data_IF_176648016963
#
_entry.id   IF_176648016963
#
_cell.length_a   1.000
_cell.length_b   1.000
_cell.length_c   1.000
_cell.angle_alpha   90.00
_cell.angle_beta   90.00
_cell.angle_gamma   90.00
#
_symmetry.space_group_name_H-M   'P 1'
#
loop_
_entity.id
_entity.type
_entity.pdbx_description
1 polymer ?
#
# COMPACT_ATOMS: atom_id res chain seq x y z
N UNK A 1 29.31 -1.13 5.50
CA UNK A 1 29.89 -1.18 4.83
C UNK A 1 30.16 0.26 3.95
N UNK A 2 31.36 0.54 3.20
CA UNK A 2 31.36 2.18 2.91
C UNK A 2 30.39 2.69 2.21
N UNK A 3 29.92 3.61 1.93
CA UNK A 3 28.99 4.79 1.03
C UNK A 3 29.36 4.03 -0.02
N UNK A 4 30.75 4.06 -1.08
CA UNK A 4 31.17 3.67 -2.35
C UNK A 4 30.71 2.58 -2.75
N UNK A 5 30.81 1.21 -1.81
CA UNK A 5 30.92 -0.16 -1.69
C UNK A 5 29.54 -0.09 -1.78
N UNK A 6 28.69 0.93 -1.09
CA UNK A 6 27.37 0.62 -1.48
C UNK A 6 26.92 0.83 -2.86
N UNK A 7 26.98 2.23 -3.37
CA UNK A 7 26.68 2.66 -4.45
C UNK A 7 27.04 2.05 -5.74
N UNK A 8 28.30 0.94 -5.39
CA UNK A 8 28.77 0.10 -6.51
C UNK A 8 28.18 -0.78 -6.52
N UNK A 9 27.31 -1.55 -5.50
CA UNK A 9 26.86 -2.75 -5.91
C UNK A 9 25.48 -1.96 -6.17
N UNK A 10 24.73 -0.97 -5.74
CA UNK A 10 23.14 -0.39 -6.31
C UNK A 10 23.57 -0.18 -7.48
N UNK A 11 24.55 0.10 -8.16
CA UNK A 11 25.02 0.21 -9.80
C UNK A 11 24.64 -1.27 -10.25
N UNK A 12 25.82 -2.30 -9.75
CA UNK A 12 25.77 -3.48 -10.43
C UNK A 12 24.72 -4.12 -10.59
N UNK A 13 23.50 -4.20 -9.40
CA UNK A 13 22.84 -5.03 -9.30
C UNK A 13 21.50 -5.26 -10.15
N UNK A 14 21.66 -6.96 -10.35
CA UNK A 14 20.70 -7.44 -11.02
C UNK A 14 20.07 -8.64 -10.91
N UNK A 15 18.79 -9.05 -10.94
CA UNK A 15 17.78 -9.84 -11.04
C UNK A 15 17.98 -10.73 -11.61
N UNK A 16 18.29 -11.31 -12.72
CA UNK A 16 18.56 -12.05 -13.67
C UNK A 16 20.01 -12.25 -14.33
N UNK A 17 20.49 -13.08 -14.74
CA UNK A 17 21.55 -13.48 -15.49
C UNK A 17 22.23 -12.47 -16.92
N UNK A 18 23.41 -11.60 -16.77
CA UNK A 18 23.29 -11.10 -18.65
C UNK A 18 22.93 -11.62 -19.87
N UNK A 19 22.75 -12.94 -19.56
CA UNK A 19 22.74 -13.85 -20.98
C UNK A 19 20.79 -14.43 -21.26
N UNK A 20 20.08 -14.06 -20.27
CA UNK A 20 19.14 -14.67 -20.36
C UNK A 20 18.68 -12.65 -20.47
N UNK A 21 18.87 -11.79 -20.28
CA UNK A 21 18.19 -10.50 -20.62
C UNK A 21 18.06 -9.64 -22.18
N UNK A 22 17.32 -10.23 -22.26
CA UNK A 22 16.44 -9.49 -23.78
C UNK A 22 16.24 -8.27 -24.03
N UNK A 23 16.35 -7.56 -25.02
CA UNK A 23 16.30 -6.17 -25.06
C UNK A 23 15.38 -5.39 -25.27
N UNK A 24 14.68 -6.05 -26.03
CA UNK A 24 13.26 -6.44 -26.66
C UNK A 24 11.47 -6.68 -25.16
N UNK A 25 12.40 -7.78 -24.65
CA UNK A 25 11.32 -8.25 -23.51
C UNK A 25 12.06 -7.67 -22.04
N UNK A 26 11.34 -6.97 -21.72
CA UNK A 26 11.30 -6.37 -19.79
C UNK A 26 11.27 -7.58 -18.85
N UNK A 27 10.50 -8.33 -19.44
CA UNK A 27 10.23 -9.97 -18.30
C UNK A 27 11.26 -10.10 -17.91
N UNK A 28 12.42 -10.52 -19.10
CA UNK A 28 13.98 -10.90 -18.71
C UNK A 28 14.65 -10.05 -17.58
N UNK A 29 14.44 -9.01 -17.22
CA UNK A 29 15.14 -8.57 -16.27
C UNK A 29 14.65 -8.80 -14.75
N UNK A 30 13.79 -8.78 -14.26
CA UNK A 30 13.16 -9.45 -13.00
C UNK A 30 12.70 -10.90 -12.76
N UNK A 31 11.70 -10.91 -13.82
CA UNK A 31 11.02 -12.47 -13.76
C UNK A 31 11.30 -13.45 -12.95
N UNK A 32 12.27 -13.96 -13.49
CA UNK A 32 12.99 -15.12 -12.68
C UNK A 32 12.91 -15.14 -10.78
N UNK A 33 13.71 -13.38 -10.55
CA UNK A 33 13.50 -12.85 -9.30
C UNK A 33 12.26 -13.21 -8.66
N UNK A 34 11.11 -12.37 -9.47
CA UNK A 34 9.98 -12.67 -8.57
C UNK A 34 9.23 -14.14 -8.80
N UNK A 35 9.52 -14.64 -9.66
CA UNK A 35 9.19 -16.16 -9.50
C UNK A 35 9.42 -16.63 -8.17
N UNK A 36 10.70 -16.68 -8.14
CA UNK A 36 11.38 -17.27 -6.63
C UNK A 36 10.99 -16.15 -5.50
N UNK A 37 10.58 -15.53 -5.52
CA UNK A 37 9.63 -14.88 -4.76
C UNK A 37 8.55 -15.50 -4.25
N UNK A 38 7.87 -15.46 -5.78
CA UNK A 38 5.94 -16.28 -5.73
C UNK A 38 6.30 -17.68 -4.99
N UNK A 39 7.06 -18.48 -5.74
CA UNK A 39 6.97 -19.59 -4.94
C UNK A 39 7.09 -19.93 -3.49
N UNK A 40 8.57 -18.87 -3.08
CA UNK A 40 8.39 -19.02 -1.77
C UNK A 40 7.14 -18.46 -0.84
N UNK A 41 6.76 -17.47 -1.26
CA UNK A 41 5.23 -16.99 -0.58
C UNK A 41 4.42 -18.23 -0.57
N UNK A 42 4.16 -18.98 -1.89
CA UNK A 42 3.40 -20.12 -1.32
C UNK A 42 3.83 -21.50 -1.03
N UNK A 43 4.95 -21.44 -0.94
CA UNK A 43 5.67 -22.65 -0.16
C UNK A 43 5.17 -22.78 1.08
N UNK A 44 5.65 -21.06 1.75
CA UNK A 44 5.42 -20.73 3.35
C UNK A 44 3.93 -21.06 4.18
N UNK A 45 2.86 -20.94 2.99
CA UNK A 45 1.51 -21.29 3.81
C UNK A 45 0.40 -21.41 2.60
N UNK A 46 -0.44 -22.06 2.63
CA UNK A 46 -1.54 -22.91 2.15
C UNK A 46 -2.77 -21.80 2.53
N UNK A 47 -3.15 -20.99 1.64
CA UNK A 47 -4.58 -19.73 1.68
C UNK A 47 -5.71 -20.67 2.38
N UNK A 48 -6.02 -20.13 3.32
CA UNK A 48 -7.46 -20.47 3.65
C UNK A 48 -8.88 -20.39 3.32
N UNK A 49 -9.86 -20.00 3.44
CA UNK A 49 -10.80 -19.80 2.77
C UNK A 49 -11.19 -18.55 2.08
N UNK A 50 -10.87 -17.37 2.31
CA UNK A 50 -11.18 -16.40 1.65
C UNK A 50 -9.72 -15.15 1.63
N UNK A 51 -10.07 -15.10 0.06
CA UNK A 51 -8.64 -14.24 -0.72
C UNK A 51 -9.50 -13.44 -1.48
N UNK A 52 -8.12 -12.01 -1.57
CA UNK A 52 -8.84 -11.04 -2.41
C UNK A 52 -7.50 -10.56 -3.38
N UNK A 53 -7.92 -10.29 -4.55
CA UNK A 53 -7.65 -10.10 -5.48
C UNK A 53 -7.95 -8.54 -5.77
N UNK A 54 -6.53 -7.48 -5.80
CA UNK A 54 -6.66 -6.09 -6.12
C UNK A 54 -5.39 -5.95 -7.00
N UNK A 55 -5.14 -4.28 -7.44
CA UNK A 55 -3.99 -3.55 -7.93
C UNK A 55 -3.08 -3.19 -6.95
N UNK A 56 -1.80 -3.58 -7.26
CA UNK A 56 -0.90 -2.73 -6.24
C UNK A 56 0.01 -1.81 -7.25
N UNK A 57 0.24 -0.57 -6.97
CA UNK A 57 0.97 0.66 -8.00
C UNK A 57 2.12 0.75 -7.47
N UNK A 58 3.41 0.23 -8.34
CA UNK A 58 4.59 0.76 -7.60
C UNK A 58 5.01 2.01 -8.20
N UNK A 59 5.60 2.93 -7.39
CA UNK A 59 5.66 4.29 -8.20
C UNK A 59 6.81 4.12 -9.10
N UNK A 60 6.58 4.76 -10.68
CA UNK A 60 7.89 5.26 -11.78
C UNK A 60 7.31 6.03 -12.36
N UNK A 61 8.33 7.28 -12.53
CA UNK A 61 7.64 8.28 -13.36
C UNK A 61 8.89 8.38 -14.56
N UNK A 62 9.70 7.40 -14.65
CA UNK A 62 10.31 7.39 -16.01
C UNK A 62 10.04 6.95 -16.99
N UNK A 63 11.11 6.94 -18.29
CA UNK A 63 10.17 6.26 -19.20
C UNK A 63 10.19 4.95 -19.44
N UNK A 64 9.08 4.34 -19.71
CA UNK A 64 8.67 2.49 -19.45
C UNK A 64 7.31 2.72 -20.34
N UNK A 65 7.61 1.62 -21.61
CA UNK A 65 6.45 1.30 -22.09
C UNK A 65 5.07 0.98 -21.65
N UNK A 66 5.30 0.06 -20.41
CA UNK A 66 3.90 -0.62 -19.73
C UNK A 66 3.94 0.06 -18.34
N UNK A 67 4.22 2.09 -18.22
CA UNK A 67 3.76 2.44 -17.19
C UNK A 67 2.36 2.74 -17.10
N UNK A 68 1.59 2.42 -16.03
CA UNK A 68 0.33 3.04 -15.78
C UNK A 68 0.19 4.54 -15.43
N UNK A 69 -0.98 5.14 -15.29
CA UNK A 69 -1.37 6.21 -14.94
C UNK A 69 -2.85 5.85 -14.03
N UNK A 70 -2.73 5.83 -12.63
CA UNK A 70 -3.51 5.61 -11.95
C UNK A 70 -4.47 6.36 -11.11
N UNK A 71 -5.32 7.26 -11.44
CA UNK A 71 -5.93 8.72 -11.52
C UNK A 71 -6.25 8.62 -9.48
N UNK A 72 -6.57 7.49 -8.97
CA UNK A 72 -6.47 7.38 -7.98
C UNK A 72 -5.99 6.88 -6.74
N UNK A 73 -4.81 6.67 -7.29
CA UNK A 73 -3.78 6.07 -6.20
C UNK A 73 -2.75 7.35 -5.81
N UNK A 74 -2.20 7.57 -5.37
CA UNK A 74 -1.53 8.84 -3.94
C UNK A 74 -0.11 8.75 -5.54
N UNK A 75 0.32 7.54 -6.03
CA UNK A 75 1.75 7.93 -6.97
C UNK A 75 1.23 8.27 -8.19
N UNK A 76 -0.11 8.52 -8.91
CA UNK A 76 -0.35 8.22 -9.67
C UNK A 76 0.32 7.66 -11.02
N UNK A 77 1.56 7.67 -11.36
CA UNK A 77 2.44 7.15 -12.61
C UNK A 77 3.03 5.73 -11.63
N UNK A 78 3.02 4.31 -12.30
CA UNK A 78 3.71 3.50 -12.19
C UNK A 78 3.73 2.29 -12.53
N UNK A 79 4.54 1.14 -12.36
CA UNK A 79 4.51 -0.57 -12.66
C UNK A 79 3.15 -1.01 -11.48
N UNK A 80 2.40 -1.47 -12.58
CA UNK A 80 1.29 -1.95 -12.00
C UNK A 80 1.20 -3.56 -11.66
N UNK A 81 0.93 -4.10 -10.42
CA UNK A 81 1.16 -5.75 -10.57
C UNK A 81 -0.16 -5.80 -9.73
N UNK A 82 -1.10 -7.09 -10.42
CA UNK A 82 -2.04 -7.42 -9.64
C UNK A 82 -1.69 -8.39 -8.42
N UNK A 83 -2.42 -8.39 -7.47
CA UNK A 83 -1.89 -9.38 -5.94
C UNK A 83 -2.90 -9.61 -5.73
N UNK A 84 -2.66 -11.11 -5.34
CA UNK A 84 -3.87 -11.78 -4.72
C UNK A 84 -2.87 -12.44 -3.18
N UNK A 85 -3.85 -11.68 -2.07
CA UNK A 85 -3.58 -11.87 -0.76
C UNK A 85 -4.85 -12.88 -0.09
N UNK A 86 -4.23 -13.85 1.05
CA UNK A 86 -5.06 -14.22 1.97
C UNK A 86 -5.91 -13.08 2.19
N UNK A 87 -7.64 -13.21 2.49
CA UNK A 87 -8.20 -12.27 3.50
C UNK A 87 -8.94 -12.63 5.04
N UNK A 88 -8.29 -14.24 5.18
CA UNK A 88 -8.52 -14.63 6.59
C UNK A 88 -8.15 -13.97 7.30
N UNK A 89 -8.40 -13.27 8.88
CA UNK A 89 -7.89 -12.66 9.65
C UNK A 89 -6.40 -12.42 10.07
N UNK A 90 -5.61 -13.56 10.27
CA UNK A 90 -4.19 -13.92 10.50
C UNK A 90 -3.60 -13.42 9.28
N UNK A 91 -3.86 -13.59 8.11
CA UNK A 91 -2.76 -13.51 6.82
C UNK A 91 -3.14 -12.35 6.46
N UNK A 92 -3.52 -11.84 6.60
CA UNK A 92 -4.46 -10.00 5.86
C UNK A 92 -2.73 -9.27 5.41
N UNK A 93 -2.66 -9.04 4.71
CA UNK A 93 -1.50 -8.51 3.71
C UNK A 93 -0.51 -9.30 3.41
N UNK A 94 -0.92 -10.61 3.44
CA UNK A 94 0.57 -11.50 3.72
C UNK A 94 -0.04 -11.77 1.67
N UNK A 95 1.13 -11.34 0.62
CA UNK A 95 1.10 -11.47 -0.80
C UNK A 95 1.42 -12.61 -1.19
N UNK A 96 0.83 -13.66 -1.52
CA UNK A 96 0.65 -15.05 -1.85
C UNK A 96 0.84 -15.38 -3.51
N UNK A 97 0.50 -14.27 -4.13
CA UNK A 97 0.62 -14.45 -5.71
C UNK A 97 0.52 -13.41 -6.10
N UNK A 98 1.76 -12.79 -7.47
CA UNK A 98 0.95 -11.53 -7.78
C UNK A 98 1.68 -11.20 -9.49
N UNK A 99 1.40 -11.09 -10.52
CA UNK A 99 1.91 -10.47 -11.46
C UNK A 99 2.07 -9.22 -11.86
N UNK A 100 3.00 -8.87 -12.76
CA UNK A 100 3.77 -7.63 -13.21
C UNK A 100 2.63 -7.07 -14.37
N UNK A 101 1.93 -6.06 -14.70
CA UNK A 101 1.61 -5.48 -15.67
C UNK A 101 3.09 -5.28 -16.44
N UNK A 102 3.03 -5.81 -18.03
CA UNK A 102 4.08 -5.59 -19.02
C UNK A 102 3.45 -5.10 -20.50
N UNK A 103 2.05 -4.89 -19.94
CA UNK A 103 1.38 -4.51 -21.36
C UNK A 103 0.41 -5.56 -21.89
N UNK A 104 0.16 -6.00 -23.36
CA UNK A 104 -1.34 -6.69 -23.65
C UNK A 104 -0.06 -8.11 -23.60
N UNK A 105 -1.75 -8.89 -23.18
CA UNK A 105 -1.45 -10.34 -23.89
C UNK A 105 -0.33 -10.97 -22.33
N UNK A 106 -0.41 -10.87 -21.50
CA UNK A 106 0.90 -12.13 -20.48
C UNK A 106 -0.40 -12.82 -19.56
N UNK A 107 -1.07 -13.35 -19.51
CA UNK A 107 -2.24 -13.87 -18.63
C UNK A 107 -3.41 -15.18 -19.60
N UNK A 108 -2.17 -16.04 -20.07
CA UNK A 108 -2.65 -17.22 -20.51
C UNK A 108 -2.88 -18.62 -20.00
N UNK A 109 -4.41 -18.90 -19.61
CA UNK A 109 -5.02 -20.04 -19.13
C UNK A 109 -5.62 -21.17 -20.36
N UNK A 110 -5.14 -21.99 -19.77
CA UNK A 110 -4.83 -23.29 -20.47
C UNK A 110 -6.48 -23.83 -21.04
N UNK A 111 -7.39 -23.59 -19.95
CA UNK A 111 -8.49 -24.04 -19.53
C UNK A 111 -9.78 -23.41 -21.18
N UNK A 112 -10.17 -24.04 -22.64
CA UNK A 112 -10.97 -23.52 -23.80
C UNK A 112 -12.04 -22.52 -22.73
N UNK A 113 -12.64 -22.87 -21.55
CA UNK A 113 -13.91 -22.36 -21.37
C UNK A 113 -13.42 -20.57 -21.22
N UNK A 114 -12.71 -20.42 -20.68
CA UNK A 114 -11.75 -19.43 -20.26
C UNK A 114 -11.48 -18.47 -21.13
N UNK A 115 -11.88 -18.78 -22.78
CA UNK A 115 -11.48 -18.09 -23.71
C UNK A 115 -12.70 -16.90 -23.75
N UNK A 116 -13.65 -17.03 -23.14
CA UNK A 116 -14.65 -15.77 -23.27
C UNK A 116 -14.47 -14.81 -22.18
N UNK A 117 -13.45 -15.29 -21.31
CA UNK A 117 -13.41 -13.97 -20.40
C UNK A 117 -12.73 -12.86 -20.75
N UNK A 118 -12.95 -12.16 -20.56
CA UNK A 118 -12.39 -10.47 -20.81
C UNK A 118 -10.96 -10.34 -20.07
N UNK A 119 -10.22 -9.53 -20.13
CA UNK A 119 -8.55 -9.32 -19.92
C UNK A 119 -8.28 -9.46 -18.24
N UNK A 120 -9.34 -8.90 -17.48
CA UNK A 120 -9.59 -8.52 -16.05
C UNK A 120 -9.82 -9.75 -15.52
N UNK A 121 -11.11 -10.55 -16.20
CA UNK A 121 -11.62 -11.86 -15.38
C UNK A 121 -10.45 -12.81 -15.23
N UNK A 122 -9.62 -12.85 -16.88
CA UNK A 122 -8.40 -13.69 -16.97
C UNK A 122 -7.18 -13.96 -16.15
N UNK A 123 -7.35 -12.14 -15.59
CA UNK A 123 -6.57 -11.87 -14.75
C UNK A 123 -6.47 -12.90 -12.73
N UNK A 124 -8.00 -12.65 -12.38
CA UNK A 124 -8.39 -13.27 -11.70
C UNK A 124 -8.22 -15.27 -11.72
N UNK A 125 -8.69 -15.48 -12.89
CA UNK A 125 -8.17 -16.94 -12.75
C UNK A 125 -6.86 -17.68 -12.85
N UNK A 126 -5.80 -16.66 -13.65
CA UNK A 126 -4.03 -17.00 -13.64
C UNK A 126 -3.71 -16.99 -12.39
N UNK A 127 -3.93 -16.06 -11.50
CA UNK A 127 -3.61 -15.75 -10.14
C UNK A 127 -4.20 -16.81 -9.49
N UNK A 128 -5.26 -17.12 -9.59
CA UNK A 128 -5.76 -18.03 -8.99
C UNK A 128 -5.76 -19.71 -9.30
N UNK A 129 -4.90 -19.95 -10.16
CA UNK A 129 -4.75 -21.10 -10.76
C UNK A 129 -4.63 -22.51 -10.14
N UNK A 130 -3.84 -22.39 -9.34
CA UNK A 130 -3.38 -23.62 -8.10
C UNK A 130 -4.43 -23.40 -6.73
N UNK A 131 -5.28 -22.49 -6.43
CA UNK A 131 -6.29 -22.24 -5.67
C UNK A 131 -7.49 -22.52 -5.65
N UNK A 132 -8.02 -22.62 -7.75
CA UNK A 132 -9.30 -23.73 -7.76
C UNK A 132 -9.57 -24.86 -7.38
N UNK A 133 -11.09 -25.11 -7.86
CA UNK A 133 -11.64 -26.54 -7.35
C UNK A 133 -11.64 -26.60 -6.18
N UNK A 134 -11.50 -25.92 -4.75
CA UNK A 134 -11.50 -26.38 -3.38
C UNK A 134 -12.40 -25.57 -2.80
N UNK A 135 -13.58 -24.95 -3.38
CA UNK A 135 -14.40 -24.44 -2.74
C UNK A 135 -14.09 -23.15 -2.30
N UNK A 136 -13.01 -22.28 -2.16
CA UNK A 136 -12.52 -20.91 -1.74
C UNK A 136 -13.36 -19.82 -2.36
N UNK A 137 -13.31 -18.89 -1.43
CA UNK A 137 -14.44 -17.33 -1.74
C UNK A 137 -13.19 -16.17 -1.94
N UNK A 138 -13.21 -16.02 -3.16
CA UNK A 138 -12.61 -14.84 -4.15
C UNK A 138 -13.02 -13.76 -3.65
N UNK A 139 -12.76 -12.89 -3.74
CA UNK A 139 -13.14 -11.44 -3.40
C UNK A 139 -12.66 -10.08 -4.11
N UNK A 140 -13.18 -9.52 -5.06
CA UNK A 140 -12.36 -8.58 -6.07
C UNK A 140 -13.25 -7.84 -6.43
N UNK A 141 -12.44 -6.23 -6.48
CA UNK A 141 -13.32 -5.48 -7.02
C UNK A 141 -14.28 -5.08 -7.99
N UNK A 142 -14.35 -3.63 -8.81
CA UNK A 142 -15.39 -3.81 -9.87
C UNK A 142 -14.79 -3.94 -11.02
N UNK A 143 -13.71 -3.91 -11.12
CA UNK A 143 -12.97 -4.02 -12.85
C UNK A 143 -12.50 -5.22 -13.23
N UNK A 144 -13.10 -6.54 -11.98
CA UNK A 144 -12.82 -7.56 -12.05
C UNK A 144 -14.15 -8.14 -12.20
N UNK A 145 -14.88 -7.75 -11.30
CA UNK A 145 -16.37 -8.81 -10.93
C UNK A 145 -17.63 -8.72 -12.26
N UNK A 146 -17.78 -9.73 -12.46
CA UNK A 146 -18.95 -9.69 -13.50
C UNK A 146 -19.60 -11.18 -13.35
N UNK A 147 -20.54 -11.51 -14.10
CA UNK A 147 -21.64 -12.70 -14.17
C UNK A 147 -21.11 -13.50 -14.73
N UNK A 148 -19.85 -13.45 -16.05
CA UNK A 148 -19.46 -14.02 -16.52
C UNK A 148 -18.50 -14.92 -15.92
N UNK A 149 -17.31 -14.14 -14.68
CA UNK A 149 -17.22 -14.33 -14.27
C UNK A 149 -17.51 -15.82 -12.88
N UNK A 150 -18.47 -15.52 -12.89
CA UNK A 150 -19.01 -15.66 -11.68
C UNK A 150 -19.42 -17.20 -12.22
N UNK A 151 -19.99 -17.20 -12.94
CA UNK A 151 -20.37 -18.33 -13.94
C UNK A 151 -19.19 -19.18 -14.28
N UNK A 152 -18.02 -18.62 -14.44
CA UNK A 152 -16.95 -19.52 -14.84
C UNK A 152 -16.14 -20.00 -13.46
N UNK A 153 -16.29 -19.22 -12.34
CA UNK A 153 -15.70 -19.89 -11.38
C UNK A 153 -16.46 -20.64 -10.56
N UNK A 154 -17.46 -20.63 -10.88
CA UNK A 154 -18.91 -21.41 -10.11
C UNK A 154 -18.61 -23.03 -10.83
N UNK A 155 -18.16 -23.12 -12.19
CA UNK A 155 -17.64 -24.60 -12.76
C UNK A 155 -16.37 -24.94 -12.32
N UNK A 156 -15.64 -23.93 -11.56
CA UNK A 156 -14.06 -24.52 -10.82
C UNK A 156 -14.21 -24.12 -9.36
N UNK A 157 -15.64 -24.60 -8.94
CA UNK A 157 -15.82 -24.54 -8.11
C UNK A 157 -15.01 -23.69 -6.61
N UNK A 158 -15.56 -22.32 -6.96
CA UNK A 158 -15.07 -21.46 -6.93
C UNK A 158 -15.85 -20.30 -6.54
N UNK A 159 -15.70 -19.37 -5.54
CA UNK A 159 -16.84 -18.95 -4.83
C UNK A 159 -16.54 -17.32 -5.06
N UNK A 160 -17.60 -16.68 -5.56
CA UNK A 160 -17.13 -15.00 -5.94
C UNK A 160 -18.23 -14.11 -5.09
N UNK A 161 -17.47 -12.81 -4.73
CA UNK A 161 -18.11 -11.26 -3.95
C UNK A 161 -17.27 -10.86 -4.69
N UNK A 162 -18.47 -9.52 -5.10
CA UNK A 162 -17.01 -8.67 -5.45
C UNK A 162 -18.17 -7.34 -5.53
N UNK A 163 -18.04 -6.06 -5.67
CA UNK A 163 -18.87 -5.08 -6.10
C UNK A 163 -18.83 -5.35 -8.11
N UNK A 164 -20.15 -5.32 -8.42
CA UNK A 164 -20.18 -5.20 -10.01
C UNK A 164 -21.09 -4.25 -10.60
N UNK A 165 -20.13 -3.27 -11.90
CA UNK A 165 -20.78 -2.31 -12.43
C UNK A 165 -21.70 -2.56 -13.08
N UNK A 166 -22.65 -1.39 -14.01
CA UNK A 166 -23.60 -1.74 -14.76
C UNK A 166 -23.13 -2.39 -16.12
N UNK A 167 -24.21 -3.19 -16.47
CA UNK A 167 -23.82 -4.42 -18.03
C UNK A 167 -22.78 -5.41 -17.60
N UNK A 168 -22.18 -5.63 -16.84
CA UNK A 168 -21.22 -6.93 -16.20
C UNK A 168 -22.39 -7.79 -15.67
N UNK A 169 -23.31 -7.57 -14.92
CA UNK A 169 -24.26 -8.65 -14.26
C UNK A 169 -25.66 -8.56 -13.61
N UNK A 170 -25.86 -7.56 -13.09
CA UNK A 170 -27.38 -6.86 -12.81
C UNK A 170 -27.89 -6.84 -13.97
N UNK A 171 -28.89 -7.41 -13.55
CA UNK A 171 -30.31 -7.13 -15.09
C UNK A 171 -30.80 -5.94 -14.85
N UNK A 172 -31.50 -5.52 -15.96
CA UNK A 172 -31.43 -4.41 -16.45
C UNK A 172 -32.73 -3.55 -15.80
N UNK A 173 -34.04 -4.38 -15.10
CA UNK A 173 -34.87 -4.07 -14.49
C UNK A 173 -33.93 -4.08 -12.84
N UNK A 174 -33.60 -4.21 -12.34
CA UNK A 174 -32.54 -3.84 -11.02
C UNK A 174 -31.52 -2.40 -11.60
N UNK A 175 -31.27 -2.13 -12.41
CA UNK A 175 -30.08 -0.92 -12.65
C UNK A 175 -31.28 0.00 -13.38
N UNK A 176 -32.05 -0.16 -13.63
CA UNK A 176 -33.22 0.84 -14.16
C UNK A 176 -34.00 1.64 -13.02
N UNK A 177 -34.29 0.31 -12.02
CA UNK A 177 -34.92 0.64 -10.62
C UNK A 177 -34.85 1.77 -10.26
N UNK A 178 -35.21 2.95 -9.87
CA UNK A 178 -35.00 4.08 -8.75
C UNK A 178 -35.64 4.01 -7.04
N UNK A 179 -34.83 4.24 -6.50
CA UNK A 179 -35.10 3.87 -4.90
C UNK A 179 -34.61 5.28 -4.23
N UNK A 180 -35.59 5.13 -3.05
CA UNK A 180 -35.11 5.98 -1.85
C UNK A 180 -33.83 5.27 -0.90
N UNK A 181 -33.04 6.80 -0.33
CA UNK A 181 -32.03 6.31 0.58
C UNK A 181 -32.33 5.35 1.75
N UNK A 182 -30.97 4.32 2.06
CA UNK A 182 -30.68 2.77 2.76
C UNK A 182 -32.48 1.76 2.20
N UNK A 183 -32.85 1.79 0.95
CA UNK A 183 -33.51 0.86 -0.20
C UNK A 183 -32.64 -0.58 -0.16
N UNK A 184 -32.92 -1.77 -0.49
CA UNK A 184 -32.33 -2.36 -1.09
C UNK A 184 -33.43 -3.28 -1.98
N UNK A 185 -32.73 -3.80 -3.18
CA UNK A 185 -33.39 -5.04 -4.16
C UNK A 185 -32.42 -5.87 -4.06
N UNK A 186 -32.89 -7.33 -4.60
CA UNK A 186 -31.92 -8.60 -5.11
C UNK A 186 -32.54 -9.28 -5.85
N UNK A 187 -31.88 -9.31 -6.66
CA UNK A 187 -32.31 -10.28 -7.83
C UNK A 187 -31.30 -11.88 -7.75
N UNK A 188 -31.80 -12.79 -8.16
CA UNK A 188 -30.99 -14.09 -8.35
C UNK A 188 -31.10 -14.43 -9.46
N UNK A 189 -30.02 -15.47 -10.25
CA UNK A 189 -30.39 -16.05 -11.05
C UNK A 189 -29.61 -17.83 -11.07
N UNK A 190 -29.75 -18.79 -10.37
CA UNK A 190 -28.92 -19.85 -9.99
C UNK A 190 -28.84 -19.71 -8.89
N UNK A 191 -26.87 -19.68 -8.52
CA UNK A 191 -26.20 -19.00 -7.32
C UNK A 191 -25.71 -17.89 -7.26
N UNK A 192 -25.96 -17.44 -8.47
CA UNK A 192 -25.34 -15.56 -8.47
C UNK A 192 -26.99 -15.22 -7.59
N UNK A 193 -26.43 -14.61 -7.03
CA UNK A 193 -27.05 -13.03 -6.43
C UNK A 193 -26.94 -11.63 -6.70
N UNK A 194 -27.95 -10.75 -6.88
CA UNK A 194 -27.04 -9.37 -7.15
C UNK A 194 -27.86 -8.48 -6.41
N UNK A 195 -27.46 -7.36 -5.46
CA UNK A 195 -27.74 -7.22 -4.03
C UNK A 195 -27.43 -5.59 -4.46
N UNK A 196 -28.37 -5.04 -5.11
CA UNK A 196 -27.80 -3.43 -4.78
C UNK A 196 -28.56 -2.52 -3.80
N UNK A 197 -28.00 -1.82 -3.29
CA UNK A 197 -28.07 -0.93 -2.42
C UNK A 197 -28.07 0.43 -2.46
N UNK A 198 -28.82 1.62 -2.03
CA UNK A 198 -29.03 3.03 -2.45
C UNK A 198 -28.67 3.84 -0.81
N UNK A 199 -27.39 3.65 -0.74
CA UNK A 199 -26.44 4.60 0.56
C UNK A 199 -26.75 6.18 -0.29
N UNK A 200 -25.12 6.40 -0.20
CA UNK A 200 -25.00 7.90 -0.37
C UNK A 200 -24.98 7.59 -2.38
N UNK A 201 -25.01 6.72 -2.54
CA UNK A 201 -24.47 6.28 -4.00
C UNK A 201 -25.31 5.22 -4.05
N UNK A 202 -25.70 4.66 -5.24
CA UNK A 202 -26.09 3.40 -6.06
C UNK A 202 -24.49 2.23 -5.76
N UNK A 203 -24.68 1.40 -5.07
CA UNK A 203 -23.53 0.28 -5.01
C UNK A 203 -24.16 -1.32 -5.27
N UNK A 204 -23.48 -1.61 -6.11
CA UNK A 204 -24.19 -3.46 -6.18
C UNK A 204 -23.30 -3.63 -6.23
N UNK A 205 -23.69 -5.27 -5.58
CA UNK A 205 -22.70 -6.45 -5.31
C UNK A 205 -23.37 -8.04 -6.05
N UNK A 206 -22.57 -8.74 -6.95
CA UNK A 206 -22.52 -9.49 -7.22
C UNK A 206 -21.80 -10.64 -5.79
N UNK A 207 -22.48 -11.83 -5.49
CA UNK A 207 -22.03 -13.22 -4.85
C UNK A 207 -22.70 -14.27 -5.48
N UNK A 208 -21.68 -15.23 -5.57
CA UNK A 208 -21.98 -16.96 -5.60
C UNK A 208 -22.18 -17.48 -4.00
N UNK A 209 -21.90 -16.59 -3.07
CA UNK A 209 -21.15 -17.26 -1.35
C UNK A 209 -22.71 -17.36 -0.42
N UNK A 210 -23.45 -16.20 -0.56
CA UNK A 210 -24.41 -15.72 0.27
C UNK A 210 -26.14 -15.73 -0.65
N UNK A 211 -26.76 -15.85 0.49
CA UNK A 211 -28.16 -15.86 0.27
C UNK A 211 -28.74 -14.09 0.71
N UNK A 212 -30.14 -13.89 -0.14
CA UNK A 212 -30.55 -12.59 0.07
C UNK A 212 -31.01 -12.42 1.83
N UNK A 213 -30.46 -11.44 2.40
CA UNK A 213 -30.11 -10.69 3.71
C UNK A 213 -29.80 -9.44 4.28
N UNK A 214 -30.26 -9.31 5.07
CA UNK A 214 -30.84 -7.51 5.82
C UNK A 214 -30.54 -7.77 6.95
N UNK A 215 -29.31 -6.91 7.55
CA UNK A 215 -28.94 -7.04 8.69
C UNK A 215 -29.27 -5.14 9.64
N UNK A 216 -29.91 -5.28 10.86
CA UNK A 216 -29.81 -3.62 11.18
C UNK A 216 -28.58 -3.25 11.35
N UNK A 217 -27.80 -2.13 10.92
CA UNK A 217 -26.74 -1.69 11.43
C UNK A 217 -27.09 0.28 12.31
N UNK A 218 -26.01 0.10 13.33
CA UNK A 218 -26.13 0.89 13.76
C UNK A 218 -25.18 2.10 13.89
N UNK A 219 -25.18 3.33 13.54
CA UNK A 219 -24.29 4.32 13.36
C UNK A 219 -24.19 5.42 14.01
N UNK A 220 -22.75 5.09 14.75
CA UNK A 220 -23.01 6.81 15.57
C UNK A 220 -22.60 8.17 15.26
N UNK A 221 -22.80 9.24 14.75
CA UNK A 221 -22.32 10.57 14.72
C UNK A 221 -22.36 11.36 15.51
N UNK A 222 -21.52 12.52 15.39
CA UNK A 222 -20.51 13.20 15.73
C UNK A 222 -21.95 14.07 16.98
N UNK A 223 -21.49 14.01 18.47
CA UNK A 223 -22.38 14.82 19.34
C UNK A 223 -23.21 13.22 19.57
N UNK A 224 -23.00 11.81 19.53
CA UNK A 224 -23.59 10.95 20.40
C UNK A 224 -24.88 10.45 19.57
N UNK A 225 -25.44 11.27 18.82
CA UNK A 225 -26.75 10.66 17.94
C UNK A 225 -26.57 9.31 17.02
N UNK A 226 -26.99 8.50 17.81
CA UNK A 226 -26.97 6.88 17.04
C UNK A 226 -28.13 7.40 16.05
N UNK A 227 -27.96 6.34 15.04
CA UNK A 227 -29.23 6.09 13.59
C UNK A 227 -28.95 4.67 13.35
N UNK A 228 -30.10 4.14 13.43
CA UNK A 228 -30.16 2.52 12.96
C UNK A 228 -30.64 2.37 11.44
N UNK A 229 -30.20 1.88 11.07
CA UNK A 229 -31.10 1.72 9.52
C UNK A 229 -30.80 0.38 8.64
N UNK A 230 -31.08 -0.57 8.16
CA UNK A 230 -31.82 -1.87 7.91
C UNK A 230 -30.75 -1.85 6.46
N UNK A 231 -29.56 -2.73 6.29
CA UNK A 231 -28.41 -2.36 5.13
C UNK A 231 -28.20 -4.34 4.57
N UNK A 232 -28.00 -4.78 3.82
CA UNK A 232 -27.83 -5.75 2.95
C UNK A 232 -26.63 -6.50 3.75
N UNK A 233 -26.30 -7.59 4.45
CA UNK A 233 -25.48 -8.19 5.20
C UNK A 233 -24.11 -8.36 4.31
N UNK A 234 -24.37 -8.19 2.72
CA UNK A 234 -23.23 -8.94 1.32
C UNK A 234 -22.51 -7.11 1.29
N UNK A 235 -22.66 -6.38 2.36
CA UNK A 235 -21.35 -5.40 1.76
C UNK A 235 -20.95 -4.86 2.89
N UNK A 236 -20.87 -5.12 4.25
CA UNK A 236 -20.24 -5.49 5.61
C UNK A 236 -19.53 -6.87 5.09
N UNK A 237 -19.74 -8.02 4.67
CA UNK A 237 -19.39 -9.24 4.50
C UNK A 237 -17.99 -8.88 3.34
N UNK A 238 -18.34 -8.23 2.25
CA UNK A 238 -17.50 -7.39 1.18
C UNK A 238 -16.15 -6.76 1.62
N UNK A 239 -16.43 -5.59 2.74
CA UNK A 239 -16.03 -5.23 3.35
C UNK A 239 -15.10 -5.52 4.07
N UNK A 240 -15.34 -6.60 5.14
CA UNK A 240 -14.54 -7.01 5.72
C UNK A 240 -13.06 -8.31 5.11
N UNK A 241 -13.38 -8.47 4.14
CA UNK A 241 -12.62 -9.27 3.06
C UNK A 241 -11.65 -8.80 2.05
N UNK A 242 -12.74 -7.84 1.64
CA UNK A 242 -11.85 -6.82 0.63
C UNK A 242 -10.79 -5.76 1.25
N UNK A 243 -9.30 -5.49 0.89
CA UNK A 243 -8.57 -4.50 1.38
C UNK A 243 -7.42 -5.00 1.76
N UNK A 244 -7.34 -6.23 2.10
CA UNK A 244 -5.87 -6.99 2.25
C UNK A 244 -5.33 -7.13 1.22
N UNK A 245 -4.94 -6.33 0.04
CA UNK A 245 -4.08 -6.32 -0.76
C UNK A 245 -3.79 -4.57 -0.45
N UNK A 246 -4.58 -3.82 0.01
CA UNK A 246 -4.52 -2.35 -0.10
C UNK A 246 -3.71 -2.57 1.80
N UNK A 247 -3.67 -3.30 2.66
CA UNK A 247 -3.74 -3.19 4.54
C UNK A 247 -1.63 -3.34 3.66
N UNK A 248 -1.71 -4.71 3.06
CA UNK A 248 -0.28 -4.65 2.99
C UNK A 248 0.70 -3.58 2.24
N UNK A 249 0.35 -2.19 1.29
CA UNK A 249 0.80 -1.19 0.48
C UNK A 249 0.37 -0.12 1.71
N UNK A 250 -0.62 -0.28 2.95
CA UNK A 250 -0.09 0.70 4.12
C UNK A 250 0.98 0.07 4.71
N UNK A 251 0.83 -1.03 4.83
CA UNK A 251 2.11 -0.97 6.02
C UNK A 251 3.25 -1.14 5.23
N UNK A 252 3.67 -0.97 4.06
CA UNK A 252 4.32 -0.40 3.38
C UNK A 252 4.97 1.11 3.28
N UNK A 253 3.86 1.73 3.51
CA UNK A 253 3.69 3.13 3.25
C UNK A 253 4.72 3.37 3.48
N UNK A 254 5.00 3.56 4.89
CA UNK A 254 5.82 4.42 5.94
C UNK A 254 7.47 4.02 5.01
N UNK A 255 7.41 2.89 4.34
CA UNK A 255 8.84 2.48 4.57
C UNK A 255 9.19 3.09 3.22
N UNK A 256 9.77 4.12 3.06
CA UNK A 256 10.04 4.25 1.71
C UNK A 256 11.34 4.25 1.21
N UNK A 257 11.65 3.00 0.54
CA UNK A 257 12.50 2.74 -0.42
C UNK A 257 13.18 3.06 -1.72
N UNK A 258 12.28 4.12 -1.88
CA UNK A 258 12.04 4.74 -3.62
C UNK A 258 13.17 5.57 -3.99
N UNK A 259 14.39 5.41 -3.90
CA UNK A 259 15.45 6.06 -4.35
C UNK A 259 15.63 6.61 -5.96
N UNK A 260 15.47 8.05 -5.88
CA UNK A 260 15.20 8.88 -7.71
C UNK A 260 15.94 8.28 -8.89
N UNK A 261 17.27 7.19 -8.10
CA UNK A 261 18.14 7.23 -9.68
C UNK A 261 18.15 5.80 -10.12
N UNK A 262 17.23 4.57 -9.11
CA UNK A 262 17.32 3.51 -9.50
C UNK A 262 16.35 3.48 -10.96
N UNK A 263 17.27 2.55 -11.24
CA UNK A 263 16.31 1.99 -12.77
C UNK A 263 15.06 0.92 -12.70
N UNK A 264 14.09 0.91 -13.02
CA UNK A 264 12.74 0.47 -13.00
C UNK A 264 12.53 -0.92 -12.37
N UNK A 265 13.23 -1.92 -12.80
CA UNK A 265 13.69 -3.55 -12.49
C UNK A 265 14.05 -3.24 -10.91
N UNK A 266 15.02 -2.61 -10.33
CA UNK A 266 15.78 -2.56 -9.18
C UNK A 266 14.75 -1.90 -8.00
N UNK A 267 13.67 -1.27 -8.74
CA UNK A 267 13.15 -0.43 -7.58
C UNK A 267 11.84 -1.80 -7.61
N UNK A 268 11.10 -2.22 -8.90
CA UNK A 268 10.31 -3.41 -8.11
C UNK A 268 10.84 -4.19 -7.79
N UNK A 269 12.23 -5.05 -7.78
CA UNK A 269 12.95 -5.69 -7.22
C UNK A 269 13.45 -5.42 -5.45
N UNK A 270 13.17 -4.28 -5.18
CA UNK A 270 13.34 -3.67 -3.98
C UNK A 270 12.07 -3.62 -3.23
N UNK A 271 10.82 -2.67 -4.31
CA UNK A 271 9.46 -3.49 -3.39
C UNK A 271 9.10 -4.51 -3.09
N UNK A 272 9.08 -5.58 -3.96
CA UNK A 272 9.08 -6.96 -3.87
C UNK A 272 9.62 -7.46 -2.67
N UNK A 273 11.46 -7.25 -2.07
CA UNK A 273 11.88 -7.49 -1.35
C UNK A 273 11.33 -7.02 0.41
N UNK A 274 10.53 -5.86 0.30
CA UNK A 274 9.86 -5.69 1.20
C UNK A 274 8.53 -6.09 1.26
N UNK A 275 8.15 -6.55 0.45
CA UNK A 275 6.87 -7.18 0.26
C UNK A 275 6.90 -8.74 0.92
N UNK A 276 7.62 -9.36 0.97
CA UNK A 276 8.67 -10.80 1.52
C UNK A 276 9.28 -10.34 2.63
N UNK A 277 9.97 -9.26 3.44
CA UNK A 277 10.19 -8.95 4.47
C UNK A 277 8.74 -8.89 4.90
N UNK A 278 7.64 -8.05 4.85
CA UNK A 278 5.95 -7.88 5.44
C UNK A 278 5.22 -9.13 5.55
N UNK A 279 5.19 -10.18 4.24
CA UNK A 279 5.28 -11.79 4.06
C UNK A 279 5.70 -12.71 5.38
N UNK A 280 7.03 -12.45 6.18
CA UNK A 280 7.74 -13.46 6.99
C UNK A 280 7.43 -12.62 8.19
N UNK A 281 7.20 -10.86 8.44
CA UNK A 281 6.54 -10.70 9.72
C UNK A 281 5.31 -11.08 10.12
N UNK A 282 4.11 -11.26 9.09
CA UNK A 282 3.24 -12.10 8.94
C UNK A 282 2.93 -13.25 9.66
N UNK A 283 3.97 -14.18 9.31
CA UNK A 283 4.13 -15.69 9.26
C UNK A 283 4.71 -15.22 10.78
N UNK A 284 6.17 -15.11 11.60
CA UNK A 284 6.44 -14.77 12.56
C UNK A 284 5.08 -14.04 13.84
N UNK A 285 4.25 -13.41 13.33
CA UNK A 285 3.26 -12.76 13.94
C UNK A 285 2.48 -14.16 14.33
N UNK A 286 2.04 -14.80 13.60
CA UNK A 286 1.32 -15.84 13.54
C UNK A 286 1.72 -17.28 14.11
N UNK A 287 3.05 -17.23 14.23
CA UNK A 287 3.51 -18.37 14.46
C UNK A 287 4.24 -17.81 16.35
N UNK A 288 4.74 -16.88 16.50
CA UNK A 288 4.91 -16.43 18.07
C UNK A 288 3.45 -15.46 19.28
N UNK A 289 2.46 -15.69 18.33
CA UNK A 289 1.51 -14.39 18.81
C UNK A 289 2.10 -13.18 19.45
N UNK A 290 3.31 -12.58 19.18
CA UNK A 290 3.84 -11.38 20.25
C UNK A 290 3.10 -10.17 19.19
N UNK A 291 3.32 -9.29 20.26
CA UNK A 291 2.79 -7.69 19.37
C UNK A 291 3.22 -6.69 18.92
N UNK A 292 4.87 -7.88 18.75
CA UNK A 292 5.75 -7.05 17.38
C UNK A 292 5.18 -6.37 16.62
N UNK A 293 5.75 -4.93 16.39
CA UNK A 293 5.18 -3.93 15.26
C UNK A 293 6.00 -4.66 13.90
N UNK A 294 6.31 -4.37 13.03
CA UNK A 294 6.82 -4.49 11.65
C UNK A 294 8.12 -3.78 11.80
N UNK A 295 8.56 -2.65 11.85
CA UNK A 295 9.64 -1.76 12.32
C UNK A 295 10.68 -2.58 13.21
N UNK A 296 9.75 -3.08 14.47
CA UNK A 296 10.55 -4.04 15.09
C UNK A 296 11.12 -4.97 14.46
N UNK A 297 10.45 -5.93 13.91
CA UNK A 297 10.97 -6.70 13.01
C UNK A 297 11.66 -6.56 12.10
N UNK A 298 11.55 -5.65 11.52
CA UNK A 298 12.36 -4.93 10.40
C UNK A 298 13.97 -5.25 10.64
N UNK A 299 14.22 -3.80 12.03
CA UNK A 299 15.32 -4.00 12.89
C UNK A 299 16.00 -5.18 13.47
N UNK A 300 15.52 -6.05 13.65
CA UNK A 300 15.72 -7.52 14.52
C UNK A 300 16.38 -8.38 12.92
N UNK A 301 15.41 -8.10 12.32
CA UNK A 301 15.91 -8.72 10.62
C UNK A 301 17.24 -8.15 9.88
N UNK A 302 17.38 -6.95 10.44
CA UNK A 302 18.57 -6.11 9.85
C UNK A 302 19.80 -6.86 10.46
N UNK A 303 19.60 -6.66 11.87
CA UNK A 303 20.87 -7.12 12.98
C UNK A 303 21.32 -8.92 13.02
N UNK A 304 20.19 -9.53 12.31
CA UNK A 304 20.26 -10.55 12.33
C UNK A 304 21.06 -11.23 10.72
N UNK A 305 20.63 -10.36 9.93
CA UNK A 305 21.35 -10.51 8.28
C UNK A 305 22.95 -9.76 8.01
N UNK A 306 23.11 -9.05 9.57
CA UNK A 306 24.80 -8.20 9.54
C UNK A 306 25.33 -9.32 9.93
N UNK A 307 24.94 -10.10 11.21
CA UNK A 307 25.67 -11.10 12.17
C UNK A 307 26.45 -12.00 10.94
N UNK A 308 25.28 -12.73 10.13
CA UNK A 308 25.51 -13.98 9.44
C UNK A 308 26.15 -13.67 8.84
N UNK A 309 26.48 -11.97 7.73
CA UNK A 309 27.55 -12.18 7.05
C UNK A 309 28.80 -12.22 7.13
N UNK A 310 29.16 -11.90 8.80
CA UNK A 310 30.12 -11.37 9.14
C UNK A 310 30.32 -10.02 8.79
N UNK A 311 29.62 -8.88 8.62
CA UNK A 311 29.70 -8.00 8.23
C UNK A 311 29.45 -6.77 10.20
N UNK A 312 29.28 -7.57 10.88
CA UNK A 312 29.00 -7.18 11.66
C UNK A 312 29.39 -7.86 13.35
N UNK A 313 31.16 -7.70 13.80
CA UNK A 313 31.79 -7.75 15.05
C UNK A 313 32.22 -6.08 15.01
N UNK A 314 33.40 -6.48 13.75
CA UNK A 314 34.22 -4.69 14.17
C UNK A 314 32.75 -3.91 13.75
N UNK A 315 31.94 -4.03 12.64
CA UNK A 315 31.55 -2.95 12.09
C UNK A 315 30.14 -2.10 13.03
N UNK A 316 29.57 -3.11 13.43
CA UNK A 316 28.21 -2.86 14.85
C UNK A 316 29.21 -2.16 15.72
N UNK A 317 29.97 -2.65 16.29
CA UNK A 317 31.07 -2.08 17.11
C UNK A 317 31.77 -0.28 16.91
N UNK A 318 31.28 -0.34 15.38
CA UNK A 318 32.21 0.85 14.62
C UNK A 318 30.87 2.22 14.72
N UNK A 319 30.06 1.39 14.30
CA UNK A 319 28.62 2.31 14.35
C UNK A 319 28.01 2.59 15.34
N UNK A 320 28.45 1.18 16.59
CA UNK A 320 27.87 2.02 17.91
C UNK A 320 28.41 3.05 18.89
N UNK A 321 29.75 2.74 18.35
CA UNK A 321 30.81 3.40 18.63
C UNK A 321 30.85 5.29 17.91
N UNK A 322 30.29 5.30 17.04
CA UNK A 322 30.40 6.22 16.15
C UNK A 322 28.51 6.88 16.21
N UNK A 323 27.80 6.50 16.96
CA UNK A 323 26.78 7.70 17.21
C UNK A 323 27.00 8.51 18.15
N UNK A 324 27.09 9.82 17.25
CA UNK A 324 27.09 11.08 17.55
C UNK A 324 25.74 11.22 16.81
N UNK A 325 24.92 11.44 17.95
CA UNK A 325 23.33 11.44 17.62
C UNK A 325 23.02 13.05 16.51
N UNK A 326 23.02 12.44 15.24
CA UNK A 326 22.78 13.55 13.91
C UNK A 326 22.52 12.29 13.21
N UNK A 327 21.85 11.66 12.99
CA UNK A 327 21.00 11.08 12.19
C UNK A 327 19.71 11.46 12.63
N UNK A 328 18.48 11.97 11.48
CA UNK A 328 17.41 11.54 11.73
C UNK A 328 16.77 10.51 12.39
N UNK A 329 16.05 11.03 13.41
CA UNK A 329 15.67 9.84 14.06
C UNK A 329 14.14 9.50 13.27
N UNK A 330 14.18 8.30 12.25
CA UNK A 330 12.74 7.94 11.82
C UNK A 330 11.61 8.29 13.22
N UNK A 331 11.16 9.17 13.04
CA UNK A 331 10.25 9.60 13.93
C UNK A 331 9.11 8.14 13.72
N UNK A 332 8.84 7.49 14.56
CA UNK A 332 7.80 7.00 14.64
C UNK A 332 6.75 7.74 14.56
N UNK A 333 5.59 7.22 13.86
CA UNK A 333 4.51 8.09 13.54
C UNK A 333 3.51 7.58 14.67
N UNK A 334 4.14 8.45 15.78
CA UNK A 334 2.84 8.54 16.83
C UNK A 334 1.72 9.75 15.88
N UNK A 335 0.78 8.81 15.98
CA UNK A 335 -0.59 9.41 16.04
C UNK A 335 -0.34 11.29 16.49
N UNK A 336 -0.79 11.83 15.73
CA UNK A 336 -1.10 13.26 15.61
C UNK A 336 -0.07 13.97 14.98
N UNK A 337 -1.03 14.52 14.06
CA UNK A 337 -0.23 15.36 12.96
C UNK A 337 -0.10 16.63 13.61
N UNK A 338 0.44 17.00 14.21
CA UNK A 338 1.46 18.43 14.38
C UNK A 338 2.96 18.22 14.90
N UNK A 339 3.90 18.35 13.51
CA UNK A 339 5.26 18.77 13.94
C UNK A 339 5.24 20.29 14.73
N UNK A 340 4.78 20.48 16.05
CA UNK A 340 5.24 21.84 16.85
C UNK A 340 6.93 22.02 16.69
N UNK A 341 7.33 22.90 16.37
CA UNK A 341 9.18 22.80 17.31
C UNK A 341 8.93 22.63 18.50
N UNK A 342 9.96 21.65 18.89
CA UNK A 342 10.20 21.39 20.40
C UNK A 342 10.59 22.86 20.80
N UNK A 343 9.85 23.08 21.96
CA UNK A 343 10.41 23.74 23.02
C UNK A 343 11.48 23.25 23.83
N UNK A 344 12.28 23.77 24.22
CA UNK A 344 13.43 23.81 25.19
C UNK A 344 13.20 24.69 25.79
N UNK A 345 12.66 24.28 27.10
CA UNK A 345 12.08 24.99 28.67
C UNK A 345 13.68 25.87 29.06
N UNK A 346 14.74 25.33 28.41
CA UNK A 346 16.03 26.19 29.30
C UNK A 346 16.05 27.26 28.05
N UNK A 347 16.95 28.08 28.81
CA UNK A 347 16.58 29.91 28.73
C UNK A 347 17.62 29.87 27.79
N UNK A 348 18.32 28.74 26.51
CA UNK A 348 19.07 29.42 26.07
C UNK A 348 18.90 30.18 24.33
N UNK A 349 19.02 31.61 24.50
CA UNK A 349 18.61 31.96 23.30
C UNK A 349 20.03 31.98 22.03
N UNK A 350 19.56 32.04 21.36
CA UNK A 350 20.90 32.23 19.87
C UNK A 350 20.78 33.47 19.22
N UNK A 351 21.35 33.81 18.67
CA UNK A 351 21.89 35.01 17.69
C UNK A 351 21.47 35.16 16.29
N UNK A 352 20.35 35.68 16.25
CA UNK A 352 19.83 35.65 14.34
C UNK A 352 20.96 35.44 13.52
N UNK A 353 21.39 34.67 12.60
CA UNK A 353 22.56 34.57 11.77
C UNK A 353 22.58 36.19 10.62
N UNK A 354 21.32 36.15 10.34
CA UNK A 354 21.23 37.16 8.73
C UNK A 354 21.06 38.51 9.43
N UNK A 355 20.86 38.70 10.90
CA UNK A 355 20.49 40.53 11.44
C UNK A 355 21.71 40.23 12.48
N UNK A 356 22.95 40.65 11.79
CA UNK A 356 23.81 40.79 12.92
C UNK A 356 23.96 42.17 13.54
N UNK A 357 23.24 43.37 12.72
CA UNK A 357 23.80 44.67 13.82
C UNK A 357 22.46 44.76 14.76
N UNK A 358 21.61 44.20 15.25
CA UNK A 358 20.44 44.73 15.70
C UNK A 358 20.14 43.40 16.63
N UNK A 359 20.43 43.45 17.95
CA UNK A 359 19.91 41.96 18.83
C UNK A 359 19.02 41.40 19.18
N UNK A 360 18.26 40.86 18.52
CA UNK A 360 17.30 39.67 18.60
C UNK A 360 17.86 38.65 18.81
N UNK A 361 17.66 38.34 19.84
CA UNK A 361 17.33 36.77 20.74
C UNK A 361 16.60 35.83 19.77
N UNK A 362 16.55 34.92 18.99
CA UNK A 362 15.59 33.98 19.06
C UNK A 362 15.45 33.31 19.69
N UNK A 363 14.54 32.07 20.24
CA UNK A 363 14.05 30.89 20.60
C UNK A 363 13.67 29.68 19.56
N UNK A 364 13.77 30.26 18.51
CA UNK A 364 13.26 29.52 17.35
C UNK A 364 14.76 28.65 16.35
N UNK A 365 15.09 27.59 17.08
CA UNK A 365 16.19 26.75 16.32
C UNK A 365 16.67 25.58 16.43
N UNK A 366 17.07 24.76 15.82
CA UNK A 366 17.33 23.43 15.90
C UNK A 366 18.60 23.11 16.50
N UNK A 367 18.78 22.17 17.35
CA UNK A 367 20.13 22.00 18.21
C UNK A 367 21.01 21.70 17.04
N UNK A 368 22.22 22.33 17.22
CA UNK A 368 23.07 22.40 15.92
C UNK A 368 23.01 23.49 14.89
N UNK A 369 22.21 23.89 14.78
CA UNK A 369 21.88 24.88 13.63
C UNK A 369 21.72 26.19 14.09
N UNK A 370 21.68 27.05 12.99
CA UNK A 370 21.72 28.98 13.49
C UNK A 370 20.54 28.84 13.98
N UNK A 371 20.65 30.82 15.15
CA UNK A 371 19.36 31.13 15.31
C UNK A 371 18.96 32.06 14.35
N UNK A 372 17.33 31.67 13.57
CA UNK A 372 16.75 32.75 12.91
C UNK A 372 15.45 32.97 13.65
N UNK A 373 15.31 34.85 13.55
CA UNK A 373 13.77 35.70 14.32
C UNK A 373 12.61 35.63 13.34
N UNK A 374 13.25 35.61 12.08
CA UNK A 374 11.79 35.83 11.43
C UNK A 374 12.16 34.41 10.25
N UNK A 375 10.81 34.49 9.17
CA UNK A 375 10.77 34.01 8.17
C UNK A 375 11.11 34.17 6.84
N UNK A 376 11.40 35.41 7.02
CA UNK A 376 12.01 36.40 5.82
C UNK A 376 13.57 36.47 6.25
N UNK A 377 14.14 36.20 7.03
CA UNK A 377 15.20 35.87 7.46
C UNK A 377 15.42 34.09 6.88
N UNK A 378 14.82 33.01 7.23
CA UNK A 378 14.53 31.77 6.71
C UNK A 378 15.08 32.16 5.35
N UNK A 379 14.31 32.75 4.74
CA UNK A 379 14.30 32.52 2.86
C UNK A 379 15.67 33.57 2.67
N UNK A 380 16.12 34.03 3.33
CA UNK A 380 17.37 34.82 3.06
C UNK A 380 18.79 33.71 3.24
N UNK A 381 18.59 33.18 4.60
CA UNK A 381 19.30 31.96 4.76
C UNK A 381 19.50 30.76 3.51
N UNK A 382 18.29 30.23 3.52
CA UNK A 382 18.36 29.46 1.92
C UNK A 382 18.76 30.39 0.71
N UNK A 383 18.45 31.21 0.73
CA UNK A 383 18.62 31.88 -0.53
C UNK A 383 20.10 31.73 -0.85
N UNK A 384 21.31 32.18 -0.18
CA UNK A 384 22.21 32.06 0.51
C UNK A 384 23.47 30.88 0.19
N UNK A 385 22.39 29.68 -0.75
CA UNK A 385 23.14 28.75 -0.97
C UNK A 385 23.29 27.27 0.70
N UNK A 386 23.56 28.45 1.60
CA UNK A 386 23.93 27.02 2.68
C UNK A 386 23.17 26.59 3.39
N UNK A 387 21.97 26.32 3.25
CA UNK A 387 21.08 25.80 3.49
C UNK A 387 20.04 24.33 2.63
N UNK A 388 20.99 24.38 1.27
CA UNK A 388 20.25 23.15 0.28
C UNK A 388 20.49 21.42 0.95
N UNK A 389 19.77 21.32 1.80
CA UNK A 389 19.17 19.96 2.30
C UNK A 389 18.17 19.98 3.54
N UNK A 390 17.51 20.76 3.30
CA UNK A 390 16.22 20.46 4.33
C UNK A 390 14.87 20.86 3.49
N UNK A 391 13.67 19.93 2.63
CA UNK A 391 12.82 20.10 2.13
C UNK A 391 11.79 21.31 2.92
N UNK A 392 11.03 21.59 1.64
CA UNK A 392 9.96 22.47 1.95
C UNK A 392 9.16 21.55 3.17
N UNK A 393 8.96 21.55 4.12
CA UNK A 393 7.50 21.29 5.39
C UNK A 393 7.38 22.19 6.14
N UNK A 394 6.15 22.93 6.11
CA UNK A 394 5.78 23.95 7.77
C UNK A 394 6.36 24.67 7.55
N UNK A 395 5.85 26.51 7.20
CA UNK A 395 5.01 27.18 7.51
C UNK A 395 4.30 27.66 7.05
N UNK A 396 2.91 27.19 8.04
CA UNK A 396 1.41 27.52 7.75
C UNK A 396 1.24 27.93 9.49
N UNK A 397 1.76 29.30 9.48
CA UNK A 397 0.99 29.74 10.87
C UNK A 397 -0.69 31.00 10.34
N UNK A 398 -1.35 29.97 10.52
CA UNK A 398 -2.47 30.41 10.78
C UNK A 398 -2.43 31.86 11.41
N UNK A 399 -3.24 33.31 10.90
CA UNK A 399 -3.72 34.34 11.58
C UNK A 399 -4.72 34.19 12.41
N UNK A 400 -4.29 33.98 13.73
CA UNK A 400 -5.49 34.09 14.71
C UNK A 400 -5.08 35.86 15.50
N UNK A 401 -6.29 36.43 14.80
CA UNK A 401 -6.59 37.81 15.85
C UNK A 401 -7.05 37.51 17.13
N UNK A 402 -6.31 38.03 17.66
CA UNK A 402 -6.52 38.22 19.30
C UNK A 402 -5.72 39.84 19.54
N UNK A 403 -6.67 40.50 18.99
CA UNK A 403 -6.56 42.18 19.93
C UNK A 403 -7.60 42.29 20.60
N UNK A 404 -6.83 41.93 21.74
CA UNK A 404 -7.85 42.61 22.95
C UNK A 404 -7.68 44.29 22.50
N UNK A 405 -9.11 44.87 22.48
CA UNK A 405 -8.77 46.17 23.01
C UNK A 405 -8.39 46.76 24.05
N UNK A 406 -7.58 47.42 24.05
CA UNK A 406 -7.42 48.73 24.61
C UNK A 406 -8.16 49.98 24.51
N UNK A 407 -9.27 50.30 25.73
CA UNK A 407 -9.79 51.43 25.77
C UNK A 407 -10.66 52.21 24.27
#
# INVERSE_FOLDING_TARGET
MSRDRFFSILKFLRFSSPENVKKDDPKTRIEEYLDVLRERSQTVMKPGKHIAIDEALIMWCGRLGFRQYIKTKRARFGVEAFVLCPSDEEWQGYSWNFHLYYGKDTYMIEDPNASRLSVSERIVVFLMKDLLNSGRHVITDNWYTSLRLADYLETQRTLLTGVVRSGRGPPKEVQDMKWDKKQSVFARKGNALVVKWMDKKDICVLTTKYTANIVEHKKTYFGNKTVFFNRPLHFEKYNQKMGSVDLADQLLEPYHYDRKSLAWFKKIGIHFLFRIALNAFIAYRNASRGTTEFLQFLEILCKELLTEHNLGAAALAEVYANQKVHGPRLQQPSSNIHHFVKWEEQKKQKRCRVFPPARKATRYYCAGDPGICSVEHFKTWQSEGKGKEKTIYQWHCSQTKHGSPLH
#
